data_IF_027548884236
#
_entry.id   IF_027548884236
#
_cell.length_a   1.000
_cell.length_b   1.000
_cell.length_c   1.000
_cell.angle_alpha   90.00
_cell.angle_beta   90.00
_cell.angle_gamma   90.00
#
_symmetry.space_group_name_H-M   'P 1'
#
loop_
_entity.id
_entity.type
_entity.pdbx_description
1 polymer ?
#
# COMPACT_ATOMS: atom_id res chain seq x y z
N UNK A 1 8.91 26.24 20.08
CA UNK A 1 9.52 25.55 19.27
C UNK A 1 8.68 24.07 19.09
N UNK A 2 8.07 24.00 18.13
CA UNK A 2 6.99 23.04 17.87
C UNK A 2 7.57 22.16 17.04
N UNK A 3 8.04 20.67 17.49
CA UNK A 3 8.52 19.98 16.91
C UNK A 3 7.58 18.73 16.65
N UNK A 4 7.00 18.98 15.32
CA UNK A 4 5.76 17.83 14.80
C UNK A 4 5.73 16.68 15.06
N UNK A 5 4.82 16.00 15.82
CA UNK A 5 5.13 14.59 16.03
C UNK A 5 5.72 13.50 15.10
N UNK A 6 5.52 13.95 13.63
CA UNK A 6 5.95 13.33 12.29
C UNK A 6 7.30 13.04 13.12
N UNK A 7 8.01 13.49 13.32
CA UNK A 7 9.91 13.54 13.76
C UNK A 7 10.35 12.58 15.39
N UNK A 8 8.65 12.42 15.99
CA UNK A 8 9.42 11.73 16.85
C UNK A 8 9.16 9.67 16.28
N UNK A 9 8.83 9.86 15.52
CA UNK A 9 8.63 8.85 14.86
C UNK A 9 10.07 7.71 14.02
N UNK A 10 10.71 8.84 13.79
CA UNK A 10 12.06 8.59 12.57
C UNK A 10 13.12 9.34 13.82
N UNK A 11 14.48 8.30 14.08
CA UNK A 11 15.21 8.93 15.12
C UNK A 11 15.96 9.64 13.60
N UNK A 12 16.60 10.83 13.74
CA UNK A 12 18.02 11.39 13.55
C UNK A 12 18.07 11.56 11.67
N UNK A 13 18.40 12.96 11.38
CA UNK A 13 18.77 12.81 10.18
C UNK A 13 20.40 13.40 10.42
N UNK A 14 21.05 12.30 9.63
CA UNK A 14 21.98 12.22 9.42
C UNK A 14 22.65 13.46 8.63
N UNK A 15 23.47 14.67 9.31
CA UNK A 15 23.94 15.53 8.73
C UNK A 15 25.18 15.27 7.68
N UNK A 16 25.26 15.95 6.77
CA UNK A 16 26.36 15.95 5.71
C UNK A 16 27.49 15.98 5.95
N UNK A 17 27.82 16.30 6.99
CA UNK A 17 28.97 17.05 7.58
C UNK A 17 29.62 15.33 8.42
N UNK A 18 29.36 14.40 8.70
CA UNK A 18 29.44 13.53 9.48
C UNK A 18 30.05 12.19 8.54
N UNK A 19 29.91 12.62 7.01
CA UNK A 19 30.27 11.66 5.89
C UNK A 19 31.46 11.89 5.46
N UNK A 20 32.28 13.03 5.92
CA UNK A 20 33.59 13.23 5.29
C UNK A 20 35.11 13.17 6.19
N UNK A 21 34.85 12.21 7.32
CA UNK A 21 35.96 11.62 8.40
C UNK A 21 36.37 10.38 8.62
N UNK A 22 36.15 9.42 7.55
CA UNK A 22 36.53 8.45 7.67
C UNK A 22 37.02 7.65 6.92
N UNK A 23 37.73 8.40 5.85
CA UNK A 23 38.08 8.05 4.80
C UNK A 23 39.65 8.20 4.68
N UNK A 24 40.34 8.05 5.43
CA UNK A 24 42.03 7.97 5.16
C UNK A 24 42.86 7.15 6.36
N UNK A 25 42.78 5.84 6.04
CA UNK A 25 44.06 5.14 6.84
C UNK A 25 43.86 3.43 6.12
N UNK A 26 45.29 3.32 4.83
CA UNK A 26 45.61 2.09 4.97
C UNK A 26 45.23 1.18 4.18
N UNK A 27 45.92 0.84 3.08
CA UNK A 27 46.69 -0.45 3.14
C UNK A 27 46.65 -0.96 1.70
N UNK A 28 47.95 -0.53 0.71
CA UNK A 28 48.37 -1.10 -0.56
C UNK A 28 48.00 -2.67 -0.62
N UNK A 29 47.93 -2.80 -2.18
CA UNK A 29 48.17 -4.21 -2.69
C UNK A 29 47.27 -4.41 -4.23
N UNK A 30 48.18 -4.13 -5.32
CA UNK A 30 48.30 -5.23 -6.35
C UNK A 30 47.45 -5.03 -7.55
N UNK A 31 47.22 -4.31 -8.37
CA UNK A 31 46.60 -4.16 -9.49
C UNK A 31 47.01 -5.56 -10.50
N UNK A 32 46.57 -6.18 -10.77
CA UNK A 32 46.76 -7.84 -12.22
C UNK A 32 45.73 -7.27 -13.34
N UNK A 33 47.12 -6.38 -14.26
CA UNK A 33 46.03 -6.00 -15.62
C UNK A 33 46.29 -7.18 -16.45
N UNK A 34 45.14 -7.66 -17.17
CA UNK A 34 45.50 -8.74 -17.95
C UNK A 34 44.77 -8.26 -19.29
N UNK A 35 45.93 -7.87 -20.18
CA UNK A 35 45.79 -8.04 -21.50
C UNK A 35 44.93 -8.92 -22.20
N UNK A 36 43.93 -7.72 -23.66
CA UNK A 36 43.27 -8.44 -25.30
C UNK A 36 44.68 -9.43 -25.73
N UNK A 37 44.06 -10.27 -26.18
CA UNK A 37 44.81 -10.90 -27.59
C UNK A 37 44.11 -11.21 -28.10
N UNK A 38 43.78 -10.20 -29.47
CA UNK A 38 43.01 -10.57 -30.32
C UNK A 38 43.53 -11.80 -31.81
N UNK A 39 42.56 -12.93 -32.06
CA UNK A 39 43.16 -13.13 -33.15
C UNK A 39 41.96 -13.43 -33.75
N UNK A 40 41.74 -13.42 -35.38
CA UNK A 40 40.91 -13.58 -36.17
C UNK A 40 40.87 -15.52 -36.68
N UNK A 41 40.10 -15.38 -37.58
CA UNK A 41 40.22 -17.02 -37.53
C UNK A 41 38.85 -17.89 -38.19
N UNK A 42 38.55 -17.53 -39.36
CA UNK A 42 37.38 -18.59 -40.28
C UNK A 42 36.79 -19.43 -39.40
N UNK A 43 35.36 -19.32 -39.93
CA UNK A 43 34.25 -20.48 -40.76
C UNK A 43 33.90 -21.89 -39.66
N UNK A 44 32.87 -21.59 -39.27
CA UNK A 44 32.48 -23.49 -39.57
C UNK A 44 31.35 -22.62 -38.67
N UNK A 45 30.53 -23.56 -39.86
CA UNK A 45 29.27 -23.75 -39.54
C UNK A 45 28.68 -25.18 -38.33
N UNK A 46 28.13 -25.20 -37.87
CA UNK A 46 27.14 -26.10 -36.60
C UNK A 46 26.02 -25.99 -36.50
N UNK A 47 25.46 -26.94 -36.77
CA UNK A 47 23.55 -26.74 -36.37
C UNK A 47 23.49 -27.28 -34.90
N UNK A 48 22.43 -26.34 -34.60
CA UNK A 48 21.83 -26.99 -33.56
C UNK A 48 21.92 -26.49 -32.09
N UNK A 49 21.90 -25.16 -31.87
CA UNK A 49 21.91 -24.96 -30.80
C UNK A 49 20.43 -25.28 -29.87
N UNK A 50 19.88 -26.47 -29.65
CA UNK A 50 18.56 -26.46 -28.58
C UNK A 50 18.16 -25.81 -27.79
N UNK A 51 17.18 -24.83 -28.02
CA UNK A 51 16.56 -23.77 -26.79
C UNK A 51 16.66 -24.59 -25.58
N UNK A 52 17.27 -24.48 -24.57
CA UNK A 52 17.08 -24.62 -23.24
C UNK A 52 16.10 -23.73 -22.79
N UNK A 53 14.99 -24.91 -22.24
CA UNK A 53 14.12 -23.97 -21.36
C UNK A 53 14.29 -23.52 -19.96
N UNK A 54 14.64 -22.63 -19.94
CA UNK A 54 15.30 -22.50 -18.40
C UNK A 54 15.23 -20.65 -18.41
N UNK A 55 14.63 -19.56 -18.98
CA UNK A 55 14.11 -18.62 -18.31
C UNK A 55 12.52 -18.63 -18.16
N UNK A 56 12.43 -18.99 -16.51
CA UNK A 56 10.80 -18.69 -15.90
C UNK A 56 10.25 -17.04 -16.58
N UNK A 57 8.83 -17.41 -17.32
CA UNK A 57 8.38 -16.00 -17.66
C UNK A 57 8.53 -15.18 -16.32
N UNK A 58 9.43 -14.00 -16.36
CA UNK A 58 9.24 -13.02 -15.42
C UNK A 58 8.23 -12.09 -15.64
N UNK A 59 7.25 -12.17 -14.77
CA UNK A 59 6.24 -11.46 -14.81
C UNK A 59 6.42 -9.47 -14.62
N UNK A 60 6.24 -9.25 -15.99
CA UNK A 60 6.73 -7.76 -16.45
C UNK A 60 5.63 -6.70 -16.44
N UNK A 61 5.94 -6.33 -15.14
CA UNK A 61 4.97 -4.72 -15.23
C UNK A 61 5.60 -3.62 -16.33
N UNK A 62 4.02 -3.38 -16.44
CA UNK A 62 4.21 -1.61 -17.24
C UNK A 62 3.81 -0.43 -16.53
N UNK A 63 5.24 0.60 -16.05
CA UNK A 63 4.63 1.59 -15.46
C UNK A 63 4.42 3.07 -16.76
N UNK A 64 3.53 3.87 -16.42
CA UNK A 64 3.27 4.90 -17.40
C UNK A 64 2.46 6.29 -16.30
N UNK A 65 3.49 7.58 -16.47
CA UNK A 65 2.99 8.24 -16.02
C UNK A 65 1.88 9.28 -16.43
N UNK A 66 1.10 9.23 -15.36
CA UNK A 66 -0.09 9.91 -16.57
C UNK A 66 -0.17 11.52 -16.37
N UNK A 67 -0.69 12.37 -17.39
CA UNK A 67 -0.64 13.61 -17.18
C UNK A 67 -1.84 14.35 -17.21
N UNK A 68 -2.85 14.10 -15.99
CA UNK A 68 -3.53 15.21 -15.99
C UNK A 68 -3.43 16.47 -16.24
N UNK A 69 -4.31 17.19 -16.69
CA UNK A 69 -4.69 18.85 -17.29
C UNK A 69 -4.85 19.13 -15.57
N UNK A 70 -4.46 20.43 -15.07
CA UNK A 70 -4.94 21.18 -14.14
C UNK A 70 -6.35 21.31 -13.99
N UNK A 71 -7.11 21.64 -12.61
CA UNK A 71 -6.38 21.34 -11.52
C UNK A 71 -6.00 20.51 -10.74
N UNK A 72 -4.68 20.26 -10.04
CA UNK A 72 -4.13 19.24 -9.43
C UNK A 72 -4.54 19.08 -8.13
N UNK A 73 -4.32 17.63 -7.36
CA UNK A 73 -3.95 17.87 -5.65
C UNK A 73 -2.90 18.27 -5.36
N UNK A 74 -2.80 18.95 -4.66
CA UNK A 74 -1.70 19.39 -3.77
C UNK A 74 -1.00 18.24 -3.29
N UNK A 75 0.58 18.35 -3.58
CA UNK A 75 1.48 17.31 -3.00
C UNK A 75 1.08 16.63 -1.69
N UNK A 76 1.50 15.34 -1.48
CA UNK A 76 0.70 14.53 -0.08
C UNK A 76 1.32 13.50 0.14
N UNK A 77 1.68 12.85 1.00
CA UNK A 77 2.13 11.36 1.82
C UNK A 77 0.83 10.90 2.77
N UNK A 78 0.60 9.85 3.25
CA UNK A 78 -0.55 9.64 4.39
C UNK A 78 -2.01 9.46 3.62
N UNK A 79 -2.29 10.11 2.52
CA UNK A 79 -3.87 9.90 2.15
C UNK A 79 -4.22 8.61 1.87
N UNK A 80 -5.35 8.39 1.83
CA UNK A 80 -6.04 7.44 0.99
C UNK A 80 -6.41 7.71 -0.24
N UNK A 81 -6.49 6.42 -1.25
CA UNK A 81 -7.01 6.45 -2.78
C UNK A 81 -7.68 5.30 -2.86
N UNK A 82 -9.17 5.45 -3.24
CA UNK A 82 -9.94 4.37 -3.10
C UNK A 82 -11.28 4.69 -4.80
N UNK A 83 -11.18 3.34 -5.20
CA UNK A 83 -11.87 3.65 -6.38
C UNK A 83 -13.32 2.82 -6.49
N UNK A 84 -14.34 3.45 -7.21
CA UNK A 84 -15.78 2.77 -7.62
C UNK A 84 -15.81 1.94 -8.95
N UNK A 85 -13.98 1.88 -9.83
CA UNK A 85 -14.04 0.91 -10.78
C UNK A 85 -14.01 2.74 -11.92
N UNK A 86 -15.03 3.45 -12.27
CA UNK A 86 -14.76 4.35 -13.27
C UNK A 86 -13.93 5.81 -12.44
N UNK A 87 -13.91 6.09 -11.16
CA UNK A 87 -13.11 7.13 -10.47
C UNK A 87 -12.61 7.07 -9.42
N UNK A 88 -11.31 7.42 -9.38
CA UNK A 88 -10.65 7.38 -7.63
C UNK A 88 -10.65 8.46 -6.87
N UNK A 89 -10.84 8.42 -5.88
CA UNK A 89 -11.56 9.10 -5.37
C UNK A 89 -9.83 9.44 -3.59
N UNK A 90 -9.47 10.60 -3.60
CA UNK A 90 -8.44 10.41 -2.88
C UNK A 90 -8.91 11.59 -1.96
N UNK A 91 -8.74 11.38 -0.62
CA UNK A 91 -9.10 12.10 0.14
C UNK A 91 -8.28 11.90 1.63
N UNK A 92 -7.86 13.41 2.47
CA UNK A 92 -6.90 14.05 3.09
C UNK A 92 -5.09 13.59 2.92
N UNK A 93 -4.77 12.98 4.04
CA UNK A 93 -2.96 13.18 3.79
C UNK A 93 -2.63 14.38 4.73
N UNK A 94 -1.59 14.35 4.13
CA UNK A 94 -0.24 15.27 4.66
C UNK A 94 1.18 15.99 3.78
N UNK A 95 0.81 17.03 4.02
CA UNK A 95 2.26 17.21 3.49
C UNK A 95 2.73 18.74 4.97
N UNK A 96 2.76 19.96 5.13
CA UNK A 96 3.54 20.35 5.74
C UNK A 96 1.81 20.57 6.85
N UNK A 97 0.88 20.52 6.98
CA UNK A 97 -0.30 20.04 7.22
C UNK A 97 -1.32 18.99 6.80
N UNK A 98 -2.00 18.53 7.73
CA UNK A 98 -2.86 17.82 7.34
C UNK A 98 -3.87 18.40 6.88
N UNK A 99 -4.84 17.39 5.76
CA UNK A 99 -5.58 17.75 4.82
C UNK A 99 -7.02 17.01 5.05
N UNK A 100 -8.34 17.89 4.76
CA UNK A 100 -9.21 17.30 4.68
C UNK A 100 -10.00 17.37 3.50
N UNK A 101 -9.42 17.81 2.28
CA UNK A 101 -9.96 18.14 0.80
C UNK A 101 -10.22 16.28 0.52
N UNK A 102 -11.21 16.37 -0.62
CA UNK A 102 -11.80 15.47 -1.42
C UNK A 102 -11.62 15.92 -2.49
N UNK A 103 -10.53 14.79 -3.66
CA UNK A 103 -10.70 15.11 -5.03
C UNK A 103 -11.33 13.51 -5.86
N UNK A 104 -11.75 14.10 -6.72
CA UNK A 104 -12.31 12.74 -7.84
C UNK A 104 -11.24 12.51 -9.15
N UNK A 105 -10.74 11.99 -9.52
CA UNK A 105 -9.52 11.16 -10.42
C UNK A 105 -11.01 10.50 -11.96
N UNK A 106 -11.24 11.10 -12.62
CA UNK A 106 -12.45 10.48 -13.95
C UNK A 106 -10.94 9.76 -14.72
N UNK A 107 -11.26 8.51 -14.37
CA UNK A 107 -10.40 7.92 -15.44
C UNK A 107 -10.46 8.01 -17.04
N UNK A 108 -11.85 7.84 -17.13
CA UNK A 108 -11.73 7.93 -18.37
C UNK A 108 -11.39 9.56 -19.41
N UNK A 109 -11.27 10.55 -18.42
CA UNK A 109 -10.63 12.17 -19.03
C UNK A 109 -9.60 12.44 -18.45
N UNK A 110 -9.15 11.65 -18.06
CA UNK A 110 -7.66 11.62 -17.06
C UNK A 110 -7.51 12.96 -16.42
N UNK A 111 -8.31 12.98 -15.69
CA UNK A 111 -8.85 14.43 -14.87
C UNK A 111 -9.28 14.61 -13.45
N UNK A 112 -8.94 15.31 -13.10
CA UNK A 112 -8.76 15.81 -11.51
C UNK A 112 -10.40 16.64 -10.98
N UNK A 113 -10.79 16.70 -10.41
CA UNK A 113 -11.91 17.50 -10.02
C UNK A 113 -11.74 17.87 -8.43
N UNK A 114 -11.70 18.96 -7.72
CA UNK A 114 -12.15 19.24 -6.37
C UNK A 114 -13.36 19.12 -6.04
N UNK A 115 -13.39 17.53 -5.27
CA UNK A 115 -14.89 17.27 -4.62
C UNK A 115 -15.16 17.66 -3.20
N UNK A 116 -14.01 18.79 -2.69
CA UNK A 116 -13.84 18.79 -1.15
C UNK A 116 -15.55 19.56 -0.78
N UNK A 117 -16.60 19.27 0.00
CA UNK A 117 -17.41 19.53 0.35
C UNK A 117 -17.30 20.26 2.14
N UNK A 118 -18.74 20.81 2.39
CA UNK A 118 -18.58 21.25 3.74
C UNK A 118 -19.35 20.47 4.88
N UNK A 119 -18.61 19.86 6.13
CA UNK A 119 -19.49 19.16 6.66
C UNK A 119 -18.99 17.82 6.45
N UNK A 120 -17.73 17.26 6.01
CA UNK A 120 -17.25 15.91 6.15
C UNK A 120 -16.47 15.89 6.74
N UNK A 121 -15.69 14.99 7.03
CA UNK A 121 -14.32 14.45 8.06
C UNK A 121 -13.22 15.68 8.12
N UNK A 122 -13.21 15.44 9.24
CA UNK A 122 -11.85 16.43 9.91
C UNK A 122 -10.21 16.42 9.15
N UNK A 123 -9.76 17.36 8.64
CA UNK A 123 -8.65 17.10 8.44
C UNK A 123 -7.58 15.95 8.91
N UNK A 124 -7.00 14.83 8.05
CA UNK A 124 -6.37 13.70 8.71
C UNK A 124 -5.51 13.13 7.68
N UNK A 125 -4.45 12.25 8.47
CA UNK A 125 -3.61 11.35 7.48
C UNK A 125 -3.79 9.97 8.09
N UNK A 126 -3.31 8.98 7.42
CA UNK A 126 -3.23 7.34 7.84
C UNK A 126 -4.32 7.25 8.60
N UNK A 127 -5.54 7.73 8.12
CA UNK A 127 -6.83 6.68 7.96
C UNK A 127 -6.63 5.84 6.94
N UNK A 128 -8.30 4.83 7.26
CA UNK A 128 -8.50 3.79 6.80
C UNK A 128 -9.37 3.90 5.55
N UNK A 129 -9.81 3.80 4.30
CA UNK A 129 -11.05 4.21 3.36
C UNK A 129 -10.89 2.72 2.69
N UNK A 130 -11.90 2.39 2.21
CA UNK A 130 -12.26 1.61 1.56
C UNK A 130 -13.57 1.71 0.76
N UNK A 131 -13.86 1.16 -0.47
CA UNK A 131 -15.15 1.32 -1.05
C UNK A 131 -16.17 0.03 -0.77
N UNK A 132 -17.38 0.79 -0.58
CA UNK A 132 -18.49 -0.07 -0.44
C UNK A 132 -19.16 -0.22 -1.82
N UNK A 133 -18.87 -1.34 -2.53
CA UNK A 133 -19.39 -1.49 -3.73
C UNK A 133 -21.13 -1.28 -3.84
N UNK A 134 -21.80 -2.52 -2.38
CA UNK A 134 -23.15 -2.56 -2.18
C UNK A 134 -23.92 -1.88 -2.31
N UNK A 135 -23.46 -0.42 -1.19
CA UNK A 135 -23.79 0.70 -1.12
C UNK A 135 -23.15 2.34 -1.87
N UNK A 136 -22.30 1.71 -3.01
CA UNK A 136 -21.63 2.61 -3.55
C UNK A 136 -21.12 4.00 -2.87
N UNK A 137 -20.34 3.31 -1.68
CA UNK A 137 -19.84 4.83 -1.05
C UNK A 137 -18.97 4.33 -0.61
N UNK A 138 -17.62 5.52 -0.24
CA UNK A 138 -15.97 5.39 0.06
C UNK A 138 -16.76 5.21 1.85
N UNK A 139 -16.05 4.61 2.97
CA UNK A 139 -16.14 4.76 4.16
C UNK A 139 -14.53 4.78 4.76
N UNK A 140 -14.71 5.88 5.81
CA UNK A 140 -13.25 6.57 6.34
C UNK A 140 -13.47 6.11 7.81
N UNK A 141 -11.87 5.74 8.60
CA UNK A 141 -12.24 5.14 9.01
C UNK A 141 -10.71 5.89 10.02
N UNK A 142 -11.01 6.73 11.19
CA UNK A 142 -9.60 6.78 11.96
C UNK A 142 -8.84 7.63 11.71
N UNK A 143 -7.01 7.93 11.77
CA UNK A 143 -6.38 8.60 11.53
C UNK A 143 -6.00 9.64 12.71
N UNK A 144 -5.32 10.76 11.75
CA UNK A 144 -4.10 11.39 12.74
C UNK A 144 -4.50 12.57 11.72
N UNK A 145 -4.94 14.24 13.04
CA UNK A 145 -4.55 15.05 12.63
C UNK A 145 -3.93 16.19 14.07
N UNK A 146 -2.62 16.65 13.80
CA UNK A 146 -1.82 17.61 14.66
C UNK A 146 -1.30 16.43 16.00
N UNK A 147 -2.49 17.02 17.30
CA UNK A 147 -2.50 15.96 18.29
C UNK A 147 -3.75 15.35 18.68
N UNK A 148 -4.86 15.01 17.67
CA UNK A 148 -5.81 14.07 17.73
C UNK A 148 -5.83 13.06 16.94
N UNK A 149 -6.11 12.19 17.71
CA UNK A 149 -6.46 10.58 16.50
C UNK A 149 -8.03 10.35 16.79
N UNK A 150 -8.26 10.11 15.60
CA UNK A 150 -9.83 9.64 15.28
C UNK A 150 -10.14 8.16 15.55
N UNK A 151 -11.50 8.05 16.13
CA UNK A 151 -12.38 6.47 15.86
C UNK A 151 -13.65 6.60 15.15
N UNK A 152 -13.79 8.00 14.36
CA UNK A 152 -15.30 8.33 13.74
C UNK A 152 -14.87 7.23 12.62
N UNK A 153 -16.49 7.10 11.97
CA UNK A 153 -16.52 6.76 10.71
C UNK A 153 -17.30 7.29 9.91
N UNK A 154 -16.81 7.64 9.02
CA UNK A 154 -17.29 8.66 7.83
C UNK A 154 -17.82 8.08 6.30
N UNK A 155 -19.19 8.25 5.97
CA UNK A 155 -19.19 7.56 4.53
C UNK A 155 -19.21 8.83 3.12
N UNK A 156 -18.59 8.87 2.01
CA UNK A 156 -19.23 9.48 1.04
C UNK A 156 -19.75 8.90 0.18
N UNK A 157 -21.04 9.59 0.05
CA UNK A 157 -21.94 9.68 -1.37
C UNK A 157 -22.03 9.63 -2.69
N UNK A 158 -20.89 9.85 -3.53
CA UNK A 158 -20.90 10.37 -4.75
C UNK A 158 -21.77 10.55 -5.75
N UNK A 159 -23.18 9.50 -5.26
CA UNK A 159 -24.26 10.09 -5.83
C UNK A 159 -25.44 11.17 -5.52
N UNK A 160 -24.94 11.65 -3.93
CA UNK A 160 -25.51 12.70 -3.51
C UNK A 160 -24.54 13.59 -2.75
N UNK A 161 -23.10 13.63 -3.78
CA UNK A 161 -22.18 14.30 -3.16
C UNK A 161 -21.94 15.30 -1.78
N UNK A 162 -22.42 14.46 -0.88
CA UNK A 162 -22.06 14.50 0.11
C UNK A 162 -21.74 13.28 1.37
N UNK A 163 -21.27 14.01 2.58
CA UNK A 163 -20.72 13.11 3.30
C UNK A 163 -22.09 12.75 4.72
N UNK A 164 -21.72 11.77 5.36
CA UNK A 164 -22.42 11.34 6.06
C UNK A 164 -21.54 10.69 7.61
N UNK A 165 -21.61 11.22 8.73
CA UNK A 165 -21.00 10.62 9.69
C UNK A 165 -22.19 9.36 10.20
N UNK A 166 -21.03 8.15 10.09
CA UNK A 166 -21.85 7.27 11.03
C UNK A 166 -22.23 7.18 12.87
N UNK A 167 -22.97 7.32 13.25
CA UNK A 167 -23.91 7.01 14.39
C UNK A 167 -23.96 6.01 14.91
N UNK A 168 -22.33 5.79 15.46
CA UNK A 168 -21.75 4.52 16.90
C UNK A 168 -22.55 4.96 17.95
N UNK A 169 -23.21 3.73 18.34
CA UNK A 169 -24.04 4.24 19.44
C UNK A 169 -22.20 4.16 20.89
N UNK A 170 -22.97 4.97 22.10
CA UNK A 170 -22.26 5.78 22.70
C UNK A 170 -21.58 4.67 23.63
N UNK A 171 -22.62 3.74 24.06
CA UNK A 171 -22.41 2.78 25.15
C UNK A 171 -22.03 1.38 24.53
N UNK A 172 -21.98 1.34 23.02
CA UNK A 172 -21.42 -0.08 22.08
C UNK A 172 -20.13 0.19 21.76
N UNK A 173 -19.44 -1.12 21.88
CA UNK A 173 -18.20 -1.35 21.92
C UNK A 173 -17.62 -0.51 20.21
N UNK A 174 -16.29 -0.36 20.19
CA UNK A 174 -16.14 0.25 19.32
C UNK A 174 -14.22 0.48 19.48
N UNK A 175 -13.62 0.58 18.12
CA UNK A 175 -11.69 0.31 18.66
C UNK A 175 -11.49 1.91 18.94
N UNK A 176 -10.73 2.05 19.51
CA UNK A 176 -10.14 3.06 20.34
C UNK A 176 -9.69 3.56 18.93
N UNK A 177 -8.86 5.24 19.05
CA UNK A 177 -8.94 6.28 18.43
C UNK A 177 -7.63 5.28 17.99
N UNK A 178 -7.22 5.46 16.48
CA UNK A 178 -5.85 5.20 15.81
C UNK A 178 -5.43 5.73 14.40
N UNK A 179 -4.29 5.50 13.80
CA UNK A 179 -3.68 5.97 12.73
C UNK A 179 -2.64 4.72 12.45
N UNK A 180 -2.58 4.62 10.88
CA UNK A 180 -1.52 3.70 10.42
C UNK A 180 -2.24 2.16 10.59
N UNK A 181 -3.89 1.70 11.04
CA UNK A 181 -4.15 0.21 11.05
C UNK A 181 -4.03 0.08 9.82
N UNK A 182 -4.19 -1.75 9.78
CA UNK A 182 -4.38 -2.52 8.47
C UNK A 182 -6.12 -2.24 8.14
N UNK A 183 -5.79 -2.36 7.21
CA UNK A 183 -7.79 -1.86 7.03
C UNK A 183 -8.28 -2.60 5.69
N UNK A 184 -9.31 -3.36 5.77
CA UNK A 184 -9.96 -3.97 4.33
C UNK A 184 -11.27 -3.79 4.50
N UNK A 185 -12.03 -3.95 2.83
CA UNK A 185 -13.69 -4.38 3.09
C UNK A 185 -13.40 -6.06 2.66
N UNK A 186 -14.32 -6.59 3.65
CA UNK A 186 -14.39 -7.68 3.53
C UNK A 186 -15.14 -8.75 2.78
N UNK A 187 -15.58 -9.59 2.38
CA UNK A 187 -16.34 -10.71 1.20
C UNK A 187 -18.45 -10.09 1.45
N UNK A 188 -18.33 -9.60 2.77
CA UNK A 188 -20.06 -8.97 3.06
C UNK A 188 -20.18 -7.79 2.95
N UNK A 189 -18.81 -6.88 2.55
CA UNK A 189 -18.79 -5.75 2.45
C UNK A 189 -18.79 -4.49 4.09
N UNK A 190 -18.38 -5.30 5.11
CA UNK A 190 -17.79 -5.11 6.40
C UNK A 190 -17.01 -4.68 6.14
N UNK A 191 -16.02 -3.62 6.80
CA UNK A 191 -14.68 -2.47 7.28
C UNK A 191 -13.94 -3.30 8.56
N UNK A 192 -13.12 -4.51 7.63
CA UNK A 192 -12.18 -4.80 9.29
C UNK A 192 -10.63 -4.04 9.05
N UNK A 193 -10.58 -3.93 10.27
CA UNK A 193 -9.22 -2.80 10.91
C UNK A 193 -8.72 -3.32 11.61
N UNK A 194 -7.16 -3.53 11.67
CA UNK A 194 -6.61 -4.27 12.82
C UNK A 194 -5.48 -3.76 13.07
N UNK A 195 -4.66 -3.27 14.62
CA UNK A 195 -3.27 -2.75 15.14
C UNK A 195 -3.42 -1.19 14.89
N UNK A 196 -2.72 -0.63 15.00
CA UNK A 196 -2.64 0.77 14.22
C UNK A 196 -1.98 1.07 15.84
N UNK A 197 -2.19 2.30 15.99
CA UNK A 197 -0.80 3.09 16.99
C UNK A 197 -1.88 4.79 17.45
N UNK A 198 -1.63 5.16 18.49
CA UNK A 198 -1.77 6.44 19.50
C UNK A 198 -0.76 7.13 20.13
N UNK A 199 -0.99 7.85 20.52
CA UNK A 199 0.26 8.51 21.90
C UNK A 199 0.21 7.55 22.78
N UNK A 200 -0.70 6.38 23.10
CA UNK A 200 -0.42 5.95 24.15
C UNK A 200 0.19 4.32 24.17
N UNK A 201 0.50 4.07 23.32
CA UNK A 201 0.91 2.87 22.36
C UNK A 201 0.45 2.48 20.70
N UNK A 202 0.71 0.98 20.51
CA UNK A 202 0.48 0.24 19.74
C UNK A 202 -0.65 -0.66 20.03
N UNK A 203 -1.56 -1.10 18.71
CA UNK A 203 -2.78 -1.97 19.10
C UNK A 203 -2.45 -3.36 18.62
N UNK A 204 -3.16 -3.84 19.17
CA UNK A 204 -3.07 -5.43 17.86
C UNK A 204 -4.33 -6.09 18.31
N UNK A 205 -5.05 -5.05 19.15
CA UNK A 205 -6.78 -5.49 18.51
C UNK A 205 -7.44 -5.61 17.18
N UNK A 206 -8.22 -6.38 17.25
CA UNK A 206 -9.19 -6.60 15.63
C UNK A 206 -10.42 -6.10 15.30
N UNK A 207 -11.26 -5.80 14.76
CA UNK A 207 -12.52 -4.77 14.46
C UNK A 207 -12.95 -4.82 13.57
N UNK A 208 -14.43 -5.19 13.32
CA UNK A 208 -14.94 -5.14 11.85
C UNK A 208 -16.78 -4.18 12.55
N UNK A 209 -16.43 -3.50 11.41
CA UNK A 209 -17.59 -2.61 11.30
C UNK A 209 -18.60 -2.85 10.30
N UNK A 210 -20.12 -3.27 10.61
CA UNK A 210 -20.85 -3.62 9.79
C UNK A 210 -21.56 -1.72 9.21
N UNK A 211 -21.61 -1.59 8.35
CA UNK A 211 -22.00 -0.19 7.73
C UNK A 211 -23.35 -0.31 7.26
N UNK A 212 -24.07 -1.11 7.71
CA UNK A 212 -25.42 -1.18 7.35
C UNK A 212 -26.58 -0.89 8.63
N UNK A 213 -25.85 -1.25 9.70
CA UNK A 213 -25.64 -0.78 11.19
C UNK A 213 -25.47 0.18 11.91
N UNK A 214 -24.94 0.73 11.51
CA UNK A 214 -23.72 1.45 12.04
C UNK A 214 -22.71 0.68 13.68
N UNK A 215 -22.45 -0.32 13.32
CA UNK A 215 -22.15 -1.23 14.80
C UNK A 215 -20.35 -1.70 14.54
N UNK A 216 -20.28 -1.53 15.69
CA UNK A 216 -18.39 -2.76 15.46
C UNK A 216 -18.23 -4.02 16.52
N UNK A 217 -17.83 -4.85 15.86
CA UNK A 217 -17.42 -6.10 16.44
C UNK A 217 -16.26 -5.91 16.86
N UNK A 218 -15.48 -6.36 18.17
CA UNK A 218 -14.57 -6.92 18.86
C UNK A 218 -14.70 -8.33 17.51
N UNK A 219 -13.54 -8.27 16.74
CA UNK A 219 -13.30 -9.76 16.24
C UNK A 219 -11.88 -9.93 16.68
N UNK A 220 -11.23 -9.76 17.94
CA UNK A 220 -9.54 -9.69 18.15
C UNK A 220 -9.45 -11.22 18.77
N UNK A 221 -8.66 -12.20 18.10
CA UNK A 221 -8.49 -13.30 18.65
C UNK A 221 -8.37 -13.69 20.08
N UNK A 222 -8.65 -15.22 20.76
CA UNK A 222 -7.79 -14.74 22.13
C UNK A 222 -6.56 -14.52 22.30
N UNK A 223 -6.03 -14.52 23.54
CA UNK A 223 -4.64 -14.43 23.66
C UNK A 223 -3.83 -16.01 23.66
N UNK A 224 -4.58 -16.83 23.79
CA UNK A 224 -3.94 -18.19 23.44
C UNK A 224 -3.08 -18.84 21.91
N UNK A 225 -4.22 -17.64 20.94
CA UNK A 225 -3.41 -18.09 19.83
C UNK A 225 -2.15 -17.46 19.36
N UNK A 226 -1.42 -17.62 18.18
CA UNK A 226 -0.40 -16.79 17.58
C UNK A 226 -0.69 -15.95 16.77
N UNK A 227 -0.17 -14.95 17.02
CA UNK A 227 -0.33 -13.43 16.79
C UNK A 227 0.43 -12.15 16.38
N UNK A 228 0.16 -11.69 15.28
CA UNK A 228 1.38 -10.38 15.22
C UNK A 228 1.85 -9.85 16.58
N UNK A 229 3.13 -9.25 16.52
CA UNK A 229 2.74 -7.63 17.58
C UNK A 229 2.10 -6.85 17.75
N UNK A 230 1.83 -5.92 18.45
CA UNK A 230 1.45 -4.50 18.57
C UNK A 230 2.02 -3.94 17.29
N UNK A 231 1.59 -3.03 16.05
CA UNK A 231 2.84 -2.55 15.27
C UNK A 231 1.36 -1.53 14.57
N UNK A 232 1.60 -0.34 13.79
CA UNK A 232 1.02 0.51 12.78
C UNK A 232 2.02 0.44 11.51
N UNK A 233 1.51 1.39 10.72
CA UNK A 233 1.97 1.61 9.20
C UNK A 233 2.14 0.78 8.35
N UNK A 234 1.20 -0.33 8.38
CA UNK A 234 1.12 -1.31 7.43
C UNK A 234 -0.14 -1.18 6.59
N UNK A 235 -0.54 -1.44 5.30
CA UNK A 235 -2.03 -1.53 4.46
C UNK A 235 -2.29 -3.37 4.82
N UNK A 236 -3.67 -2.99 4.65
CA UNK A 236 -4.20 -4.61 4.80
C UNK A 236 -5.04 -4.62 3.40
N UNK A 237 -5.04 -5.75 3.41
CA UNK A 237 -5.94 -5.82 1.88
C UNK A 237 -7.19 -7.05 2.33
N UNK A 238 -7.90 -7.78 1.59
CA UNK A 238 -8.72 -8.67 1.66
C UNK A 238 -8.71 -9.51 0.91
N UNK A 239 -8.08 -11.30 1.16
CA UNK A 239 -7.97 -12.23 0.64
C UNK A 239 -8.98 -13.02 0.27
N UNK A 240 -10.12 -12.96 -1.18
CA UNK A 240 -11.16 -13.33 -1.40
C UNK A 240 -11.39 -15.23 -1.44
N UNK A 241 -9.68 -15.55 -1.54
CA UNK A 241 -9.69 -16.85 -2.00
C UNK A 241 -9.73 -17.71 -0.45
N UNK A 242 -9.25 -17.11 0.69
CA UNK A 242 -9.30 -17.54 2.36
C UNK A 242 -10.22 -16.89 2.81
N UNK A 243 -11.28 -15.93 2.17
CA UNK A 243 -11.99 -15.05 3.15
C UNK A 243 -11.24 -14.66 4.58
N UNK A 244 -10.06 -13.88 4.07
CA UNK A 244 -9.48 -12.79 5.75
C UNK A 244 -8.67 -12.06 5.30
N UNK A 245 -8.31 -11.71 5.93
CA UNK A 245 -7.08 -9.88 6.19
C UNK A 245 -5.62 -10.78 5.75
N UNK A 246 -5.50 -9.54 4.90
CA UNK A 246 -3.57 -9.85 4.77
C UNK A 246 -3.20 -8.63 4.69
N UNK A 247 -2.30 -9.05 5.89
CA UNK A 247 -1.09 -7.64 6.42
C UNK A 247 0.20 -8.28 7.06
N UNK A 248 1.33 -7.10 5.51
CA UNK A 248 2.38 -7.36 5.51
C UNK A 248 3.13 -6.43 6.44
N UNK A 249 4.28 -6.93 7.60
CA UNK A 249 5.47 -5.66 7.65
C UNK A 249 4.98 -4.81 8.87
N UNK A 250 5.23 -3.91 8.22
CA UNK A 250 5.03 -2.49 9.53
C UNK A 250 6.29 -2.42 10.54
N UNK A 251 5.89 -1.67 11.56
CA UNK A 251 6.61 -0.92 12.85
C UNK A 251 5.96 -1.17 14.23
N UNK A 252 7.03 -1.34 15.07
CA UNK A 252 6.85 -1.52 16.27
C UNK A 252 7.61 -0.57 16.87
N UNK A 253 7.93 -0.39 18.35
CA UNK A 253 8.22 0.71 19.04
C UNK A 253 9.51 0.36 19.11
N UNK A 254 9.99 -1.47 19.11
CA UNK A 254 11.35 -1.44 19.15
C UNK A 254 12.34 -1.81 17.70
N UNK A 255 11.23 -2.08 16.94
CA UNK A 255 11.98 -2.53 15.11
C UNK A 255 10.60 -1.95 14.52
N UNK A 256 11.85 -1.10 13.59
CA UNK A 256 11.12 -0.19 12.63
C UNK A 256 10.82 -0.59 11.42
N UNK A 257 10.89 -2.25 11.21
CA UNK A 257 10.70 -2.54 10.10
C UNK A 257 10.49 -3.81 10.15
N UNK A 258 9.27 -4.37 10.01
CA UNK A 258 8.98 -5.99 9.79
C UNK A 258 8.86 -6.73 8.62
N UNK A 259 9.03 -7.71 8.40
CA UNK A 259 8.91 -8.43 6.96
C UNK A 259 8.19 -9.67 7.18
N UNK A 260 7.33 -10.25 8.47
CA UNK A 260 6.36 -10.92 8.33
C UNK A 260 4.91 -10.74 7.56
N UNK A 261 4.31 -11.39 7.21
CA UNK A 261 2.80 -11.93 6.71
C UNK A 261 1.84 -12.12 7.23
N UNK A 262 0.87 -11.89 7.78
CA UNK A 262 -0.05 -12.45 8.76
C UNK A 262 -1.43 -12.25 8.23
N UNK A 263 -2.49 -13.37 8.24
CA UNK A 263 -3.53 -13.48 7.75
C UNK A 263 -4.32 -13.26 9.06
N UNK A 264 -5.31 -12.69 9.21
CA UNK A 264 -6.62 -12.73 10.05
C UNK A 264 -7.84 -13.69 9.20
N UNK A 265 -8.61 -14.79 9.58
CA UNK A 265 -9.66 -15.34 9.55
C UNK A 265 -10.37 -15.28 10.63
N UNK A 266 -11.38 -15.97 10.06
CA UNK A 266 -12.68 -16.35 11.40
C UNK A 266 -11.84 -17.43 12.20
N UNK A 267 -11.05 -17.93 11.70
CA UNK A 267 -10.14 -19.21 12.96
C UNK A 267 -8.91 -18.25 13.50
N UNK A 268 -8.75 -16.76 13.64
CA UNK A 268 -7.53 -16.27 14.30
C UNK A 268 -6.20 -15.75 13.48
N UNK A 269 -5.54 -15.71 13.98
CA UNK A 269 -4.38 -15.16 12.91
C UNK A 269 -3.23 -16.64 12.72
N UNK A 270 -3.05 -16.25 11.63
CA UNK A 270 -2.30 -17.31 10.63
C UNK A 270 -0.64 -16.58 10.26
N UNK A 271 0.78 -16.91 10.77
CA UNK A 271 1.67 -16.52 10.22
C UNK A 271 1.97 -17.15 8.74
N UNK A 272 2.03 -16.44 7.88
CA UNK A 272 2.05 -16.95 6.56
C UNK A 272 3.34 -16.97 6.00
N UNK A 273 4.29 -18.05 5.28
CA UNK A 273 5.70 -18.05 4.64
C UNK A 273 6.41 -17.27 4.18
N UNK A 274 7.57 -17.12 4.81
CA UNK A 274 8.29 -15.57 4.39
C UNK A 274 9.35 -15.73 3.19
N UNK A 275 9.77 -16.81 2.58
CA UNK A 275 10.40 -16.71 1.34
C UNK A 275 10.13 -17.35 -0.02
N UNK A 276 10.41 -16.86 -1.20
CA UNK A 276 11.01 -15.55 -0.82
C UNK A 276 10.00 -14.65 -0.20
N UNK A 277 10.21 -13.30 -0.09
CA UNK A 277 9.51 -12.41 0.72
C UNK A 277 10.16 -11.04 0.08
N UNK A 278 9.31 -9.48 0.14
CA UNK A 278 9.60 -8.32 0.11
C UNK A 278 10.33 -8.01 1.14
N UNK A 279 11.56 -7.06 1.21
CA UNK A 279 12.44 -6.52 2.26
C UNK A 279 11.28 -6.43 3.52
N UNK A 280 12.14 -5.70 4.73
CA UNK A 280 11.39 -5.51 6.55
C UNK A 280 10.46 -4.16 6.03
N UNK A 281 9.31 -3.75 5.39
CA UNK A 281 9.02 -2.32 4.91
C UNK A 281 7.80 -1.80 5.92
N UNK A 282 7.32 -0.49 6.12
CA UNK A 282 6.32 -0.01 6.40
C UNK A 282 5.75 1.26 5.17
N UNK A 283 4.89 1.55 5.23
CA UNK A 283 4.18 3.30 4.50
C UNK A 283 4.18 2.79 3.31
N UNK A 284 4.12 1.35 2.59
CA UNK A 284 3.90 0.77 1.06
C UNK A 284 2.50 1.24 0.98
N UNK A 285 2.48 1.07 -0.56
CA UNK A 285 0.62 0.81 -0.88
C UNK A 285 0.38 -0.57 -1.08
N UNK A 286 -0.77 -1.13 -0.74
CA UNK A 286 -1.47 -2.52 -1.01
C UNK A 286 -2.64 -2.85 -1.89
N UNK A 287 -2.77 -3.46 -2.89
CA UNK A 287 -4.26 -3.70 -3.76
C UNK A 287 -4.02 -5.12 -3.65
N UNK A 288 -5.60 -5.62 -4.02
CA UNK A 288 -5.71 -7.16 -4.29
C UNK A 288 -6.88 -6.99 -5.41
N UNK A 289 -5.89 -8.18 -6.47
CA UNK A 289 -6.84 -8.08 -7.72
C UNK A 289 -7.07 -9.33 -7.34
N UNK A 290 -8.71 -9.51 -7.17
CA UNK A 290 -9.32 -10.28 -7.03
C UNK A 290 -10.16 -11.08 -8.26
N UNK A 291 -9.28 -10.81 -9.61
CA UNK A 291 -9.42 -11.91 -10.38
C UNK A 291 -8.95 -12.84 -10.80
N UNK A 292 -7.51 -12.28 -10.22
CA UNK A 292 -6.27 -13.29 -9.99
C UNK A 292 -5.93 -13.95 -8.76
N UNK A 293 -6.50 -13.29 -7.85
CA UNK A 293 -6.56 -14.09 -6.40
C UNK A 293 -5.23 -13.61 -6.00
N UNK A 294 -4.45 -12.27 -5.96
CA UNK A 294 -3.09 -11.68 -5.26
C UNK A 294 -3.15 -10.32 -4.80
N UNK A 295 -2.08 -10.52 -4.13
CA UNK A 295 -2.23 -9.02 -3.43
C UNK A 295 -1.13 -8.55 -3.98
N UNK A 296 -0.71 -6.59 -4.53
CA UNK A 296 0.24 -6.50 -5.48
C UNK A 296 0.64 -5.30 -4.19
N UNK A 297 1.74 -5.57 -3.70
CA UNK A 297 2.72 -4.46 -2.68
C UNK A 297 3.23 -3.54 -3.33
N UNK A 298 3.46 -2.39 -3.26
CA UNK A 298 4.36 -1.80 -4.13
C UNK A 298 4.90 -0.47 -3.23
N UNK A 299 6.31 -0.21 -3.12
CA UNK A 299 7.14 0.82 -2.81
C UNK A 299 6.85 0.52 -1.01
N UNK A 300 7.39 1.93 -0.73
CA UNK A 300 7.56 1.61 0.56
C UNK A 300 9.00 2.33 1.43
N UNK A 301 8.80 2.22 2.51
CA UNK A 301 10.44 2.64 3.41
C UNK A 301 10.72 1.07 4.32
N UNK A 302 12.26 1.12 3.42
CA UNK A 302 12.82 0.17 4.34
C UNK A 302 13.90 0.53 4.95
N UNK A 303 14.85 -0.33 5.17
CA UNK A 303 16.19 0.02 6.20
C UNK A 303 17.58 0.83 5.13
N UNK A 304 17.08 0.59 3.89
CA UNK A 304 17.57 0.79 2.77
C UNK A 304 17.34 1.71 2.36
N UNK A 305 16.08 2.79 2.78
CA UNK A 305 15.60 3.42 2.59
C UNK A 305 14.22 3.54 1.22
N UNK A 306 14.23 4.25 0.92
CA UNK A 306 12.62 4.45 -0.27
C UNK A 306 12.59 3.38 -1.52
N UNK A 307 11.63 2.72 -1.54
CA UNK A 307 11.51 1.82 -1.98
C UNK A 307 10.61 1.76 -3.53
N UNK A 308 10.66 1.32 -4.95
CA UNK A 308 9.77 1.16 -6.07
C UNK A 308 9.60 0.14 -6.99
N UNK A 309 9.76 -0.55 -6.00
CA UNK A 309 9.80 -2.48 -6.51
C UNK A 309 7.81 -2.79 -6.61
N UNK A 310 7.68 -3.70 -6.69
CA UNK A 310 6.15 -4.64 -6.98
C UNK A 310 6.80 -5.81 -6.80
N UNK A 311 5.76 -6.20 -6.30
CA UNK A 311 5.65 -7.55 -5.14
C UNK A 311 4.57 -8.28 -5.28
N UNK A 312 4.46 -9.59 -5.97
CA UNK A 312 2.74 -10.34 -5.95
C UNK A 312 3.08 -11.58 -4.87
N UNK A 313 1.90 -10.94 -4.30
CA UNK A 313 1.63 -12.58 -3.53
C UNK A 313 0.47 -12.96 -3.92
N UNK A 314 0.59 -14.55 -4.46
CA UNK A 314 -0.38 -15.33 -4.51
C UNK A 314 -1.15 -16.10 -3.72
N UNK A 315 -2.48 -15.66 -3.38
CA UNK A 315 -3.34 -16.00 -2.41
C UNK A 315 -3.67 -17.08 -2.81
N UNK A 316 -3.86 -18.21 -3.89
CA UNK A 316 -3.63 -19.44 -3.76
C UNK A 316 -2.90 -20.48 -3.14
N UNK A 317 -1.73 -20.09 -3.95
CA UNK A 317 -0.70 -20.76 -3.38
C UNK A 317 0.23 -20.26 -1.95
N UNK A 318 0.32 -19.27 -2.03
CA UNK A 318 0.87 -18.71 -0.60
C UNK A 318 2.29 -17.87 -0.71
N UNK A 319 2.74 -17.88 -1.67
CA UNK A 319 3.57 -17.23 -2.41
C UNK A 319 4.64 -15.71 -2.93
N UNK A 320 5.03 -15.02 -2.13
CA UNK A 320 5.48 -14.09 -3.09
C UNK A 320 6.48 -13.88 -4.50
N UNK A 321 6.31 -13.20 -5.18
CA UNK A 321 7.06 -13.50 -6.65
C UNK A 321 7.65 -11.87 -6.84
N UNK A 322 8.87 -11.54 -6.45
CA UNK A 322 9.40 -10.07 -6.96
C UNK A 322 9.40 -9.89 -9.11
N UNK A 323 8.39 -8.55 -9.20
CA UNK A 323 8.09 -8.37 -10.50
C UNK A 323 9.53 -7.59 -11.21
N UNK A 324 9.72 -7.98 -12.43
CA UNK A 324 10.59 -7.13 -13.34
C UNK A 324 9.86 -6.03 -13.88
N UNK A 325 10.41 -4.92 -14.00
CA UNK A 325 9.61 -3.31 -14.86
C UNK A 325 10.64 -3.13 -15.60
N UNK A 326 10.45 -2.74 -16.75
CA UNK A 326 11.55 -2.47 -17.71
C UNK A 326 10.88 -0.88 -18.62
N UNK A 327 10.58 0.03 -18.37
CA UNK A 327 9.43 1.07 -18.27
C UNK A 327 10.46 1.67 -17.26
N UNK A 328 10.52 3.00 -17.49
CA UNK A 328 10.50 4.37 -16.63
C UNK A 328 9.42 4.15 -14.79
N UNK A 329 9.68 4.03 -13.85
CA UNK A 329 8.79 4.05 -13.17
C UNK A 329 8.72 4.92 -12.03
N UNK A 330 8.04 5.35 -11.22
CA UNK A 330 7.95 6.14 -10.22
C UNK A 330 9.31 6.59 -8.96
N UNK A 331 9.71 7.60 -9.27
CA UNK A 331 10.84 7.54 -7.73
C UNK A 331 10.39 6.88 -6.37
N UNK A 332 11.37 6.27 -5.96
CA UNK A 332 11.28 5.54 -4.66
C UNK A 332 10.21 6.36 -3.58
N UNK A 333 9.16 5.65 -2.84
CA UNK A 333 8.89 6.59 -2.51
C UNK A 333 7.74 5.36 -1.38
N UNK A 334 7.50 6.61 -0.42
CA UNK A 334 6.35 5.92 0.81
C UNK A 334 5.59 7.11 1.00
N UNK A 335 4.65 6.31 1.76
CA UNK A 335 3.15 7.33 1.92
C UNK A 335 2.63 7.21 1.00
N UNK A 336 2.73 6.76 -0.12
CA UNK A 336 1.82 6.81 -1.30
C UNK A 336 0.48 5.68 -1.02
N UNK A 337 -0.73 5.88 -1.94
CA UNK A 337 -1.40 5.06 -1.98
C UNK A 337 -1.82 4.43 -3.14
N UNK A 338 -2.97 4.07 -3.48
CA UNK A 338 -2.94 2.37 -4.79
C UNK A 338 -4.37 2.58 -4.82
N UNK A 339 -4.74 2.35 -5.84
CA UNK A 339 -6.31 1.89 -6.32
C UNK A 339 -6.12 0.62 -6.98
N UNK A 340 -6.50 -0.21 -7.13
CA UNK A 340 -6.86 -1.29 -7.96
C UNK A 340 -8.23 -1.00 -9.21
N UNK A 341 -7.94 -0.69 -10.37
CA UNK A 341 -9.56 -0.31 -11.05
C UNK A 341 -9.07 -1.57 -11.81
N UNK A 342 -10.49 -2.66 -11.44
CA UNK A 342 -10.72 -4.16 -12.09
C UNK A 342 -11.44 -3.72 -13.44
N UNK A 343 -12.08 -2.62 -14.11
CA UNK A 343 -12.15 -2.71 -15.37
C UNK A 343 -11.56 -2.66 -16.63
N UNK A 344 -10.38 -1.55 -16.35
CA UNK A 344 -9.14 -1.90 -17.18
C UNK A 344 -7.85 -2.78 -16.54
N UNK A 345 -7.67 -3.57 -15.41
CA UNK A 345 -7.10 -4.71 -15.21
C UNK A 345 -5.65 -3.72 -14.75
N UNK A 346 -5.88 -2.23 -14.07
CA UNK A 346 -4.52 -1.69 -13.88
C UNK A 346 -4.69 -0.80 -12.29
N UNK A 347 -3.66 -0.26 -11.81
CA UNK A 347 -3.49 0.18 -10.91
C UNK A 347 -2.97 1.29 -10.95
N UNK A 348 -3.51 2.59 -9.83
CA UNK A 348 -3.37 4.01 -10.03
C UNK A 348 -2.50 4.04 -8.56
N UNK A 349 -1.61 4.65 -8.69
CA UNK A 349 -0.70 5.25 -7.27
C UNK A 349 -0.40 6.69 -7.80
N UNK A 350 -0.77 6.96 -6.65
CA UNK A 350 -0.86 8.44 -6.02
C UNK A 350 0.35 9.31 -5.18
N UNK A 351 0.92 9.65 -5.89
CA UNK A 351 1.46 11.18 -4.48
C UNK A 351 2.30 10.37 -3.37
N UNK A 352 3.06 10.47 -2.58
CA UNK A 352 3.94 9.77 -1.37
C UNK A 352 4.81 10.89 -1.13
N UNK A 353 5.83 10.67 -0.84
CA UNK A 353 7.05 11.28 -0.23
C UNK A 353 8.50 10.38 -0.94
N UNK A 354 9.45 11.00 -1.57
CA UNK A 354 10.28 10.53 -2.15
C UNK A 354 11.97 10.27 -1.37
N UNK A 355 11.56 11.04 -0.52
CA UNK A 355 12.91 11.21 1.08
C UNK A 355 12.92 12.42 0.97
N UNK A 356 13.27 13.39 -0.09
CA UNK A 356 13.10 15.21 0.01
C UNK A 356 11.72 15.80 0.09
N UNK A 357 10.54 15.73 -0.96
CA UNK A 357 9.66 16.41 -0.93
C UNK A 357 8.24 15.49 -0.84
N UNK A 358 7.26 15.79 -0.79
CA UNK A 358 6.18 15.27 -0.98
C UNK A 358 5.58 15.44 -2.37
N UNK A 359 4.98 14.38 -2.96
CA UNK A 359 4.72 14.07 -4.85
C UNK A 359 3.32 14.32 -5.04
N UNK A 360 2.82 14.87 -6.09
CA UNK A 360 1.82 15.03 -6.47
C UNK A 360 1.53 14.15 -7.70
N UNK A 361 2.24 13.36 -8.11
CA UNK A 361 2.23 12.66 -9.46
C UNK A 361 1.39 11.43 -9.49
N UNK A 362 0.58 10.96 -10.62
CA UNK A 362 -0.17 9.88 -10.52
C UNK A 362 0.41 9.19 -11.71
N UNK A 363 0.85 7.84 -11.19
CA UNK A 363 1.23 6.49 -11.98
C UNK A 363 0.41 5.63 -12.56
N UNK A 364 -0.14 5.09 -13.75
CA UNK A 364 -0.32 3.56 -13.79
C UNK A 364 0.63 2.81 -13.78
N UNK A 365 0.18 1.38 -13.38
CA UNK A 365 1.14 0.28 -13.43
C UNK A 365 0.00 -0.81 -13.80
N UNK A 366 0.20 -1.49 -15.17
CA UNK A 366 -0.46 -2.45 -15.93
C UNK A 366 -0.01 -3.16 -15.85
N UNK A 367 -0.53 -4.45 -15.07
CA UNK A 367 0.27 -6.18 -15.29
C UNK A 367 0.42 -6.82 -17.21
N UNK A 368 1.36 -7.52 -16.90
CA UNK A 368 1.38 -8.32 -18.18
C UNK A 368 0.32 -8.68 -19.24
N UNK A 369 0.14 -8.79 -20.69
CA UNK A 369 -1.18 -9.27 -21.76
C UNK A 369 -1.18 -10.54 -20.94
N UNK A 370 -0.15 -11.64 -20.60
CA UNK A 370 -0.10 -12.74 -20.64
C UNK A 370 -1.19 -13.20 -19.80
N UNK A 371 -1.13 -12.19 -18.54
CA UNK A 371 -1.97 -12.11 -16.98
C UNK A 371 -3.65 -11.39 -17.47
N UNK A 372 -3.74 -10.78 -18.44
CA UNK A 372 -5.42 -10.16 -18.66
C UNK A 372 -5.76 -10.86 -19.51
N UNK A 373 -5.89 -12.19 -19.94
CA UNK A 373 -6.62 -13.18 -20.92
C UNK A 373 -7.67 -13.26 -19.71
N UNK A 374 -9.07 -13.13 -20.62
CA UNK A 374 -10.23 -13.63 -20.02
C UNK A 374 -10.17 -14.81 -19.52
N UNK A 375 -10.12 -15.31 -18.07
CA UNK A 375 -10.63 -16.78 -17.69
C UNK A 375 -11.98 -17.18 -18.47
N UNK A 376 -11.78 -18.15 -19.27
CA UNK A 376 -13.12 -18.75 -20.25
C UNK A 376 -13.98 -19.15 -18.82
N UNK A 377 -15.01 -18.82 -19.39
CA UNK A 377 -16.35 -19.15 -18.61
C UNK A 377 -16.48 -20.22 -18.47
N UNK A 378 -16.44 -20.91 -17.54
CA UNK A 378 -16.98 -22.08 -16.82
C UNK A 378 -17.94 -22.67 -17.53
N UNK A 379 -17.42 -23.58 -18.20
CA UNK A 379 -18.60 -24.31 -18.96
C UNK A 379 -20.11 -24.98 -17.76
N UNK A 380 -21.29 -24.41 -17.85
CA UNK A 380 -22.28 -24.46 -17.18
C UNK A 380 -22.90 -26.13 -17.84
N UNK A 381 -22.92 -26.56 -15.98
CA UNK A 381 -23.03 -28.26 -16.51
C UNK A 381 -24.51 -28.56 -17.62
#
# INVERSE_FOLDING_TARGET
MNMGMSDALFPHRLSRRSLLRSALAGGTGLAATYLLACSDGDGGSTPGATDQPGDGEQVRFRWAQLAPAAPLPPARRDHSLVTDGASVYLFGGQANEPRGDLWVYSIADNAWTNATIEGGPGARFGHNAVWDTNRSRMIVFGGQASNAFFNDVWEYAPAEGRWFQAKVGTEAPSPAPRYGAAGAIDSAGALVVSHGFTDQGRFSDSWRYDPANATWADITPADTEEKPIERCLMRGVWDTVRDRLLMYGGQTTDTPFLDDLWALASTGWQQLPRSPNPDARNLYAMVYDDRRKRAILIGGRTPAGQMNDVWLFDATDEFWTPTTVRTSRPTPRYGHDAAWVSETSTILVFGGNDGLEDLNDIWQLTPPASDLEPIAPTPTP
#
